data_IF_035583235288
#
_entry.id   IF_035583235288
#
_cell.length_a   1.000
_cell.length_b   1.000
_cell.length_c   1.000
_cell.angle_alpha   90.00
_cell.angle_beta   90.00
_cell.angle_gamma   90.00
#
_symmetry.space_group_name_H-M   'P 1'
#
loop_
_entity.id
_entity.type
_entity.pdbx_description
1 polymer ?
#
# COMPACT_ATOMS: atom_id res chain seq x y z
N UNK A 1 14.53 -24.21 1.26
CA UNK A 1 12.96 -24.08 0.47
C UNK A 1 11.64 -24.94 0.57
N UNK A 2 10.85 -24.58 1.04
CA UNK A 2 9.75 -25.50 1.42
C UNK A 2 8.40 -25.46 0.40
N UNK A 3 7.80 -25.96 0.07
CA UNK A 3 6.43 -25.64 -0.29
C UNK A 3 5.32 -26.21 0.21
N UNK A 4 4.58 -25.81 0.17
CA UNK A 4 3.04 -25.64 0.86
C UNK A 4 2.01 -25.82 -0.18
N UNK A 5 0.81 -25.47 0.03
CA UNK A 5 -0.20 -25.84 -0.46
C UNK A 5 -1.66 -25.19 0.50
N UNK A 6 -2.45 -24.90 -0.32
CA UNK A 6 -3.85 -23.90 -0.56
C UNK A 6 -4.51 -24.48 -1.13
N UNK A 7 -6.03 -24.07 -0.33
CA UNK A 7 -7.24 -24.57 -1.63
C UNK A 7 -7.73 -23.37 -1.40
N UNK A 8 -8.17 -23.45 -2.62
CA UNK A 8 -8.83 -21.64 -3.38
C UNK A 8 -10.18 -22.14 -3.93
N UNK A 9 -10.74 -21.03 -4.13
CA UNK A 9 -12.17 -20.90 -5.57
C UNK A 9 -11.84 -21.17 -6.74
N UNK A 10 -10.21 -20.67 -7.11
CA UNK A 10 -9.69 -20.60 -8.46
C UNK A 10 -7.92 -19.76 -7.97
N UNK A 11 -7.30 -19.26 -9.02
CA UNK A 11 -6.15 -18.83 -9.42
C UNK A 11 -6.24 -17.58 -10.20
N UNK A 12 -5.98 -16.22 -10.14
CA UNK A 12 -5.90 -15.43 -10.94
C UNK A 12 -4.91 -14.98 -11.18
N UNK A 13 -5.12 -14.09 -12.96
CA UNK A 13 -4.11 -14.05 -13.55
C UNK A 13 -4.44 -12.67 -14.31
N UNK A 14 -3.71 -11.40 -13.79
CA UNK A 14 -2.75 -11.36 -13.01
C UNK A 14 -2.81 -11.85 -11.38
N UNK A 15 -2.01 -12.39 -11.02
CA UNK A 15 -2.29 -12.68 -9.46
C UNK A 15 -2.50 -11.61 -8.47
N UNK A 16 -3.43 -11.85 -7.56
CA UNK A 16 -3.10 -11.25 -6.18
C UNK A 16 -2.51 -11.84 -4.99
N UNK A 17 -2.60 -11.14 -3.96
CA UNK A 17 -2.08 -11.25 -2.54
C UNK A 17 -2.19 -13.19 -2.58
N UNK A 18 -1.95 -13.72 -1.52
CA UNK A 18 -1.69 -14.79 -1.00
C UNK A 18 -3.33 -14.54 0.38
N UNK A 19 -4.46 -15.33 0.10
CA UNK A 19 -5.46 -14.60 0.77
C UNK A 19 -5.64 -15.47 1.94
N UNK A 20 -6.24 -14.85 3.01
CA UNK A 20 -7.04 -15.50 4.14
C UNK A 20 -8.07 -14.89 4.51
N UNK A 21 -9.34 -16.10 5.03
CA UNK A 21 -10.56 -15.43 5.52
C UNK A 21 -10.09 -15.19 6.92
N UNK A 22 -9.40 -15.26 7.95
CA UNK A 22 -8.82 -14.79 9.27
C UNK A 22 -7.24 -14.23 9.25
N UNK A 23 -7.42 -13.35 10.65
CA UNK A 23 -6.23 -12.88 10.74
C UNK A 23 -5.33 -14.23 11.47
N UNK A 24 -5.67 -14.83 12.15
CA UNK A 24 -4.96 -15.70 12.45
C UNK A 24 -4.38 -16.98 11.52
N UNK A 25 -4.92 -17.06 10.65
CA UNK A 25 -4.50 -18.01 8.91
C UNK A 25 -2.99 -17.33 9.16
N UNK A 26 -3.26 -16.13 8.20
CA UNK A 26 -2.39 -15.46 7.91
C UNK A 26 -1.15 -15.21 8.65
N UNK A 27 -1.46 -14.63 10.19
CA UNK A 27 -0.18 -15.18 10.79
C UNK A 27 0.36 -15.96 11.08
N UNK A 28 -0.26 -17.60 10.98
CA UNK A 28 0.19 -18.40 11.25
C UNK A 28 1.10 -19.15 9.88
N UNK A 29 0.22 -18.40 8.73
CA UNK A 29 1.38 -18.73 7.33
C UNK A 29 2.53 -17.96 7.51
N UNK A 30 2.96 -16.66 7.84
CA UNK A 30 3.71 -15.77 8.20
C UNK A 30 4.72 -16.22 8.60
N UNK A 31 4.24 -16.69 9.78
CA UNK A 31 5.15 -17.20 10.77
C UNK A 31 6.38 -18.58 10.28
N UNK A 32 5.53 -19.60 9.65
CA UNK A 32 6.23 -21.13 8.86
C UNK A 32 6.54 -19.86 7.68
N UNK A 33 6.44 -19.08 7.07
CA UNK A 33 6.90 -19.32 5.34
C UNK A 33 8.66 -18.37 6.18
N UNK A 34 9.53 -18.81 5.03
CA UNK A 34 10.97 -18.32 4.77
C UNK A 34 10.55 -17.51 3.29
N UNK A 35 11.55 -16.41 3.29
CA UNK A 35 11.79 -15.98 1.65
C UNK A 35 12.23 -17.17 0.81
N UNK A 36 11.26 -16.88 -0.06
CA UNK A 36 12.13 -18.73 -1.53
C UNK A 36 10.97 -19.70 -1.51
N UNK A 37 10.27 -19.88 -0.69
CA UNK A 37 9.39 -21.02 -0.09
C UNK A 37 8.08 -20.95 -0.72
N UNK A 38 7.88 -21.66 -1.63
CA UNK A 38 6.63 -21.55 -2.85
C UNK A 38 4.77 -21.70 -1.92
N UNK A 39 3.72 -21.34 -2.20
CA UNK A 39 2.70 -22.20 -2.24
C UNK A 39 2.10 -21.91 -3.39
N UNK A 40 1.84 -23.75 -3.32
CA UNK A 40 0.91 -24.37 -4.02
C UNK A 40 -1.03 -24.00 -4.37
N UNK A 41 -1.50 -23.65 -5.17
CA UNK A 41 -3.11 -23.09 -5.32
C UNK A 41 -3.75 -24.29 -5.98
N UNK A 42 -4.62 -24.95 -5.16
CA UNK A 42 -5.35 -26.18 -5.38
C UNK A 42 -7.05 -25.84 -5.15
N UNK A 43 -7.60 -25.90 -6.40
CA UNK A 43 -9.08 -25.56 -6.80
C UNK A 43 -9.90 -26.45 -5.76
N UNK A 44 -10.72 -26.05 -4.92
CA UNK A 44 -11.28 -26.63 -4.33
C UNK A 44 -12.48 -27.48 -4.67
N UNK A 45 -13.33 -28.35 -4.20
CA UNK A 45 -14.04 -29.33 -4.89
C UNK A 45 -15.88 -28.71 -4.90
N UNK A 46 -15.74 -27.62 -3.84
CA UNK A 46 -16.94 -26.75 -3.80
C UNK A 46 -17.43 -26.30 -5.21
N UNK A 47 -18.93 -25.96 -5.11
CA UNK A 47 -19.67 -25.69 -6.70
C UNK A 47 -18.97 -23.98 -6.71
N UNK A 48 -18.29 -23.45 -5.75
CA UNK A 48 -18.07 -22.44 -6.08
C UNK A 48 -16.47 -21.65 -6.88
N UNK A 49 -15.86 -23.30 -7.10
CA UNK A 49 -14.95 -23.34 -7.91
C UNK A 49 -15.78 -23.77 -9.56
N UNK A 50 -15.27 -23.35 -10.34
CA UNK A 50 -15.33 -23.77 -11.48
C UNK A 50 -15.04 -24.95 -11.99
N UNK A 51 -15.74 -25.58 -12.62
CA UNK A 51 -15.81 -27.20 -13.44
C UNK A 51 -14.52 -27.88 -13.28
N UNK A 52 -14.04 -27.25 -14.53
CA UNK A 52 -12.54 -27.64 -14.92
C UNK A 52 -11.56 -27.41 -14.10
N UNK A 53 -11.73 -26.48 -13.37
CA UNK A 53 -10.33 -26.51 -11.80
C UNK A 53 -10.57 -27.18 -10.58
N UNK A 54 -11.71 -27.81 -10.40
CA UNK A 54 -12.47 -28.39 -8.87
C UNK A 54 -11.44 -29.58 -9.13
N UNK A 55 -10.37 -29.55 -7.79
CA UNK A 55 -9.75 -30.43 -7.06
C UNK A 55 -8.23 -30.51 -8.15
N UNK A 56 -7.76 -29.57 -8.91
CA UNK A 56 -6.92 -29.59 -9.70
C UNK A 56 -5.70 -28.37 -8.96
N UNK A 57 -4.55 -28.80 -9.22
CA UNK A 57 -3.54 -27.84 -9.08
C UNK A 57 -3.41 -26.63 -10.63
N UNK A 58 -3.67 -25.35 -10.05
CA UNK A 58 -4.41 -24.21 -10.69
C UNK A 58 -2.93 -23.52 -10.95
N UNK A 59 -2.02 -23.16 -9.66
CA UNK A 59 -0.85 -22.58 -9.52
C UNK A 59 -0.11 -22.37 -8.40
N UNK A 60 1.21 -21.41 -8.78
CA UNK A 60 2.32 -21.49 -7.79
C UNK A 60 2.39 -19.92 -7.23
N UNK A 61 2.94 -19.78 -6.04
CA UNK A 61 3.11 -18.31 -5.62
C UNK A 61 3.93 -18.38 -4.53
N UNK A 62 5.01 -17.24 -4.76
CA UNK A 62 6.12 -17.06 -3.72
C UNK A 62 5.32 -16.16 -2.70
N UNK A 63 5.36 -16.44 -2.08
CA UNK A 63 4.69 -15.40 -1.36
C UNK A 63 6.06 -14.77 -0.20
N UNK A 64 5.74 -13.46 0.04
CA UNK A 64 6.49 -12.07 1.02
C UNK A 64 5.79 -12.79 2.71
N UNK A 65 6.77 -11.98 3.57
CA UNK A 65 5.99 -11.94 5.05
C UNK A 65 5.83 -10.51 5.07
N UNK A 66 4.97 -9.66 4.30
CA UNK A 66 4.60 -8.48 4.28
C UNK A 66 3.44 -8.72 4.30
N UNK A 67 2.77 -8.75 5.19
CA UNK A 67 1.15 -8.22 5.54
C UNK A 67 0.67 -7.31 4.79
N UNK A 68 -0.25 -7.28 3.67
CA UNK A 68 -1.33 -6.70 3.18
C UNK A 68 -2.59 -7.11 3.32
N UNK A 69 -3.89 -5.91 2.97
CA UNK A 69 -4.91 -6.29 2.88
C UNK A 69 -5.38 -6.61 1.35
N UNK A 70 -6.04 -7.62 1.29
CA UNK A 70 -6.62 -8.06 0.16
C UNK A 70 -7.35 -7.13 -0.63
N UNK A 71 -8.38 -6.08 0.05
CA UNK A 71 -8.97 -5.42 -0.55
C UNK A 71 -8.46 -3.92 -0.91
N UNK A 72 -6.97 -3.70 -0.94
CA UNK A 72 -6.26 -2.98 -1.26
C UNK A 72 -5.79 -3.13 -2.79
N UNK A 73 -6.30 -4.30 -3.29
CA UNK A 73 -5.98 -5.40 -4.44
C UNK A 73 -7.72 -4.83 -5.39
N UNK A 74 -7.01 -4.24 -6.67
CA UNK A 74 -8.39 -4.83 -7.49
C UNK A 74 -8.31 -5.93 -8.60
N UNK A 75 -8.69 -7.12 -7.23
CA UNK A 75 -9.38 -8.36 -7.31
C UNK A 75 -10.88 -8.36 -7.97
N UNK A 76 -10.65 -9.12 -8.94
CA UNK A 76 -12.39 -9.72 -9.65
C UNK A 76 -12.99 -10.48 -8.39
N UNK A 77 -14.43 -9.74 -7.98
CA UNK A 77 -15.02 -9.59 -6.96
C UNK A 77 -16.71 -10.56 -7.40
N UNK A 78 -17.14 -11.29 -7.49
CA UNK A 78 -18.73 -11.66 -7.34
C UNK A 78 -19.29 -11.49 -6.43
N UNK A 79 -20.72 -11.65 -6.16
CA UNK A 79 -21.36 -11.68 -4.95
C UNK A 79 -21.52 -12.81 -3.93
N UNK A 80 -20.76 -14.16 -4.04
CA UNK A 80 -20.20 -14.71 -3.46
C UNK A 80 -19.08 -15.04 -2.69
N UNK A 81 -17.99 -13.57 -2.50
CA UNK A 81 -16.68 -13.18 -1.95
C UNK A 81 -17.67 -13.03 -0.81
N UNK A 82 -18.68 -12.42 -0.68
CA UNK A 82 -19.02 -11.81 0.66
C UNK A 82 -19.30 -12.57 1.43
N UNK A 83 -19.74 -12.52 2.57
CA UNK A 83 -20.98 -13.21 3.60
C UNK A 83 -21.64 -12.44 3.56
N UNK A 84 -22.81 -12.84 4.47
CA UNK A 84 -24.57 -12.42 5.20
C UNK A 84 -24.44 -10.79 5.03
N UNK A 85 -22.93 -10.71 5.62
CA UNK A 85 -23.01 -9.57 6.30
C UNK A 85 -22.63 -8.29 5.36
N UNK A 86 -22.23 -8.40 4.51
CA UNK A 86 -21.49 -7.78 3.46
C UNK A 86 -19.98 -7.82 3.19
N UNK A 87 -19.44 -8.50 4.12
CA UNK A 87 -17.89 -8.52 4.21
C UNK A 87 -17.00 -9.19 3.09
N UNK A 88 -15.71 -8.64 2.54
CA UNK A 88 -15.23 -9.84 1.90
C UNK A 88 -14.96 -10.81 2.06
N UNK A 89 -15.09 -11.98 2.65
CA UNK A 89 -14.70 -13.34 2.79
C UNK A 89 -12.77 -13.69 2.95
N UNK A 90 -12.34 -13.07 2.64
CA UNK A 90 -10.91 -13.23 2.59
C UNK A 90 -9.95 -11.82 2.76
N UNK A 91 -9.94 -11.18 3.77
CA UNK A 91 -9.78 -9.62 3.69
C UNK A 91 -7.72 -9.29 3.96
N UNK A 92 -7.29 -10.55 4.68
CA UNK A 92 -6.22 -10.62 4.89
C UNK A 92 -5.25 -11.20 3.70
N UNK A 93 -4.06 -10.79 3.93
CA UNK A 93 -2.88 -11.29 2.65
C UNK A 93 -1.22 -11.30 3.16
N UNK A 94 -0.98 -11.92 2.39
CA UNK A 94 0.52 -11.74 2.13
C UNK A 94 0.94 -11.45 0.40
N UNK A 95 1.55 -10.23 0.28
CA UNK A 95 2.14 -9.83 -1.06
C UNK A 95 2.94 -10.80 -1.59
N UNK A 96 2.83 -11.06 -2.60
CA UNK A 96 3.46 -12.09 -3.73
C UNK A 96 5.17 -11.28 -4.40
N UNK A 97 6.22 -12.16 -3.92
CA UNK A 97 7.01 -11.72 -4.80
C UNK A 97 6.99 -11.74 -6.24
N UNK A 98 6.56 -13.60 -6.58
CA UNK A 98 6.19 -14.09 -7.86
C UNK A 98 5.03 -14.67 -8.07
N UNK A 99 4.48 -15.26 -9.07
CA UNK A 99 3.28 -16.30 -9.30
C UNK A 99 3.42 -17.17 -10.49
N UNK A 100 2.99 -17.79 -10.78
CA UNK A 100 2.96 -19.30 -12.21
C UNK A 100 1.70 -19.47 -12.17
N UNK A 101 0.91 -19.78 -13.38
CA UNK A 101 0.10 -20.71 -13.33
C UNK A 101 0.85 -21.98 -14.36
N UNK A 102 0.38 -23.00 -13.89
CA UNK A 102 0.60 -24.37 -14.61
C UNK A 102 -0.14 -24.03 -16.09
N UNK A 103 0.46 -24.63 -17.17
CA UNK A 103 0.62 -24.58 -18.50
C UNK A 103 -0.23 -26.42 -18.94
N UNK A 104 -1.33 -26.34 -19.94
CA UNK A 104 -1.76 -26.93 -20.38
C UNK A 104 -3.42 -28.12 -19.39
N UNK A 105 -2.93 -29.37 -19.27
CA UNK A 105 -3.78 -29.93 -18.32
C UNK A 105 -3.20 -30.12 -17.74
N UNK A 106 -3.60 -28.91 -16.34
CA UNK A 106 -3.44 -29.00 -15.08
C UNK A 106 -4.03 -30.64 -14.16
N UNK A 107 -3.46 -31.30 -13.50
CA UNK A 107 -3.25 -32.47 -13.55
C UNK A 107 -4.32 -32.39 -11.59
N UNK A 108 -5.28 -32.93 -11.47
CA UNK A 108 -5.69 -33.29 -10.38
C UNK A 108 -4.54 -33.80 -8.66
N UNK A 109 -4.96 -33.21 -8.05
CA UNK A 109 -4.16 -33.07 -6.52
C UNK A 109 -3.62 -34.72 -6.22
N UNK A 110 -5.38 -35.36 -6.49
CA UNK A 110 -5.28 -37.14 -5.90
C UNK A 110 -4.27 -37.54 -7.00
N UNK A 111 -3.82 -37.29 -8.21
CA UNK A 111 -2.53 -38.03 -9.09
C UNK A 111 -1.90 -37.63 -8.86
N UNK A 112 -0.83 -36.64 -7.58
CA UNK A 112 0.18 -36.81 -7.30
C UNK A 112 0.19 -36.69 -5.89
N UNK A 113 -0.58 -36.91 -5.13
CA UNK A 113 -0.80 -37.26 -3.63
C UNK A 113 -2.13 -37.86 -3.05
N UNK A 114 -2.31 -39.04 -2.39
CA UNK A 114 -2.90 -39.81 -1.76
C UNK A 114 -3.27 -39.49 -0.13
N UNK A 115 -2.55 -38.38 0.04
CA UNK A 115 -3.04 -37.69 1.48
C UNK A 115 -4.17 -36.99 1.44
N UNK A 116 -4.83 -37.20 2.10
CA UNK A 116 -6.06 -36.34 2.80
C UNK A 116 -5.94 -35.00 3.40
N UNK A 117 -6.31 -34.10 2.90
CA UNK A 117 -5.42 -32.57 3.28
C UNK A 117 -7.20 -32.38 4.20
N UNK A 118 -7.29 -32.11 5.70
CA UNK A 118 -8.44 -31.54 6.26
C UNK A 118 -8.22 -29.88 5.84
N UNK A 119 -9.60 -29.18 6.24
CA UNK A 119 -10.47 -28.20 6.11
C UNK A 119 -8.78 -27.24 6.64
N UNK A 120 -8.00 -27.35 7.25
CA UNK A 120 -6.73 -26.46 7.57
C UNK A 120 -6.13 -26.00 6.02
N UNK A 121 -6.52 -27.08 5.09
CA UNK A 121 -5.65 -26.60 3.44
C UNK A 121 -6.15 -25.52 2.55
N UNK A 122 -7.97 -25.52 3.46
CA UNK A 122 -8.76 -24.48 2.55
C UNK A 122 -8.90 -22.89 3.65
N UNK A 123 -7.71 -22.95 4.93
CA UNK A 123 -8.07 -21.96 5.55
C UNK A 123 -6.60 -20.87 5.83
N UNK A 124 -5.80 -21.80 5.32
CA UNK A 124 -4.75 -21.71 5.79
C UNK A 124 -3.34 -21.87 4.55
N UNK A 125 -2.06 -22.51 4.91
CA UNK A 125 -1.39 -23.32 4.11
C UNK A 125 -0.81 -24.55 4.98
N UNK A 126 -0.69 -25.73 4.50
CA UNK A 126 0.09 -27.15 4.98
C UNK A 126 1.23 -27.16 3.96
N UNK A 127 2.40 -27.55 4.82
CA UNK A 127 3.33 -28.50 4.38
C UNK A 127 3.10 -29.86 3.29
N UNK A 128 4.02 -29.37 1.75
CA UNK A 128 3.97 -30.75 1.39
C UNK A 128 5.24 -32.02 1.48
N UNK A 129 5.10 -32.88 1.26
CA UNK A 129 6.14 -33.80 1.04
C UNK A 129 7.02 -33.78 0.42
N UNK A 130 8.36 -33.77 0.53
CA UNK A 130 9.10 -33.72 -0.49
C UNK A 130 8.90 -34.19 -1.40
N UNK A 131 8.46 -35.58 -1.95
CA UNK A 131 7.96 -36.09 -3.20
C UNK A 131 6.89 -35.83 -3.81
N UNK A 132 5.70 -35.38 -3.25
CA UNK A 132 4.92 -34.19 -3.56
C UNK A 132 4.87 -33.02 -4.20
N UNK A 133 6.33 -32.40 -3.48
CA UNK A 133 6.61 -31.07 -4.09
C UNK A 133 7.32 -31.04 -4.91
N UNK A 134 8.72 -32.14 -5.08
CA UNK A 134 8.70 -32.52 -6.63
C UNK A 134 8.09 -32.78 -7.59
N UNK A 135 6.95 -33.03 -7.48
CA UNK A 135 6.38 -33.49 -9.11
C UNK A 135 5.38 -32.50 -9.11
N UNK A 136 5.11 -31.60 -8.52
CA UNK A 136 4.31 -30.47 -8.68
C UNK A 136 5.28 -29.24 -8.89
N UNK A 137 6.46 -29.36 -8.49
CA UNK A 137 7.17 -28.43 -9.32
C UNK A 137 8.43 -28.59 -10.54
N UNK A 138 7.97 -30.00 -10.89
CA UNK A 138 8.70 -30.52 -11.99
C UNK A 138 7.06 -30.24 -13.52
N UNK A 139 5.75 -29.72 -13.32
CA UNK A 139 4.68 -29.46 -13.97
C UNK A 139 5.14 -28.38 -14.52
N UNK A 140 4.66 -28.09 -16.13
CA UNK A 140 5.05 -26.89 -17.17
C UNK A 140 4.44 -25.85 -16.30
N UNK A 141 5.50 -24.42 -16.40
CA UNK A 141 4.65 -23.36 -15.96
C UNK A 141 5.07 -22.46 -15.99
N UNK A 142 4.45 -20.79 -16.57
CA UNK A 142 4.00 -19.98 -17.15
C UNK A 142 4.11 -18.77 -15.84
N UNK A 143 5.40 -17.88 -16.33
CA UNK A 143 5.13 -16.58 -14.66
C UNK A 143 4.02 -15.56 -15.09
N UNK A 144 3.18 -15.31 -14.17
CA UNK A 144 1.96 -14.66 -14.47
C UNK A 144 2.52 -13.05 -13.51
N UNK A 145 1.51 -12.04 -14.26
CA UNK A 145 1.75 -10.73 -13.60
C UNK A 145 1.22 -10.57 -12.51
N UNK A 146 1.72 -9.76 -11.45
CA UNK A 146 1.20 -9.09 -10.11
C UNK A 146 0.23 -8.31 -10.07
N UNK A 147 -1.02 -8.37 -9.39
CA UNK A 147 -1.93 -7.31 -9.12
C UNK A 147 -0.67 -6.49 -8.12
N UNK A 148 -0.61 -5.15 -8.23
CA UNK A 148 -0.48 -3.96 -7.13
C UNK A 148 -1.30 -3.67 -6.21
N UNK A 149 -1.18 -3.10 -5.09
CA UNK A 149 -1.82 -2.42 -4.30
C UNK A 149 -2.16 -1.15 -4.68
N UNK A 150 -3.18 -0.75 -4.51
CA UNK A 150 -3.27 0.76 -4.30
C UNK A 150 -2.41 1.60 -3.83
N UNK A 151 -1.95 1.27 -2.69
CA UNK A 151 -0.56 1.79 -1.93
C UNK A 151 0.72 1.74 -2.97
N UNK A 152 0.74 0.47 -3.47
CA UNK A 152 2.02 0.39 -4.17
C UNK A 152 1.90 0.93 -5.77
N UNK A 153 0.80 1.20 -6.39
CA UNK A 153 0.19 1.66 -7.68
C UNK A 153 0.07 3.60 -7.11
N UNK A 154 0.07 3.73 -6.34
CA UNK A 154 0.06 5.32 -5.83
C UNK A 154 1.41 5.63 -5.41
N UNK A 155 2.13 4.80 -4.91
CA UNK A 155 3.52 4.88 -4.64
C UNK A 155 4.56 4.91 -5.66
N UNK A 156 4.35 4.37 -7.00
CA UNK A 156 4.58 4.00 -8.40
C UNK A 156 4.19 5.12 -9.45
N UNK A 157 3.20 5.30 -9.29
CA UNK A 157 2.36 6.64 -10.18
C UNK A 157 2.97 7.92 -9.19
N UNK A 158 3.11 7.56 -7.98
CA UNK A 158 3.36 8.87 -7.00
C UNK A 158 4.76 9.16 -7.33
N UNK A 159 5.65 8.04 -7.17
CA UNK A 159 7.18 7.87 -7.86
C UNK A 159 7.47 8.88 -9.51
N UNK A 160 6.73 7.75 -10.37
CA UNK A 160 6.52 8.13 -11.37
C UNK A 160 6.07 9.80 -11.77
N UNK A 161 4.88 9.81 -11.32
CA UNK A 161 4.51 11.31 -11.09
C UNK A 161 5.63 11.85 -10.56
N UNK A 162 6.61 11.60 -9.90
CA UNK A 162 7.42 12.74 -8.94
C UNK A 162 8.59 12.85 -10.09
N UNK A 163 8.85 11.53 -10.61
CA UNK A 163 9.89 11.34 -11.90
C UNK A 163 9.37 12.02 -13.24
N UNK A 164 7.91 12.40 -13.32
CA UNK A 164 7.67 13.00 -14.74
C UNK A 164 7.24 14.74 -14.65
N UNK A 165 7.19 14.42 -13.07
CA UNK A 165 6.98 15.91 -12.13
C UNK A 165 8.91 16.55 -11.59
N UNK A 166 9.43 16.87 -12.81
CA UNK A 166 9.85 18.35 -12.57
C UNK A 166 8.58 19.05 -12.08
N UNK A 167 7.81 19.84 -10.70
CA UNK A 167 7.14 20.14 -10.28
C UNK A 167 6.22 20.88 -11.91
N UNK A 168 4.80 20.63 -12.61
CA UNK A 168 4.77 21.49 -13.36
C UNK A 168 4.49 22.89 -12.63
N UNK A 169 5.01 23.82 -13.43
CA UNK A 169 4.64 25.18 -12.95
C UNK A 169 3.37 25.47 -12.17
N UNK A 170 2.91 26.02 -11.25
CA UNK A 170 1.23 26.20 -10.41
C UNK A 170 0.44 26.46 -11.63
N UNK A 171 -0.21 25.29 -12.27
CA UNK A 171 -1.23 25.56 -13.43
C UNK A 171 -2.07 25.96 -12.52
N UNK A 172 -2.97 27.29 -12.43
CA UNK A 172 -3.94 27.67 -11.70
C UNK A 172 -5.29 27.36 -12.56
N UNK A 173 -5.64 26.51 -13.28
CA UNK A 173 -6.17 26.27 -14.07
C UNK A 173 -6.63 24.23 -13.86
N UNK A 174 -7.15 23.59 -12.85
CA UNK A 174 -7.91 22.78 -12.21
C UNK A 174 -9.31 22.71 -12.07
N UNK A 175 -10.00 22.67 -13.37
CA UNK A 175 -11.58 22.57 -13.32
C UNK A 175 -11.83 21.95 -12.46
N UNK A 176 -11.71 20.95 -11.49
CA UNK A 176 -12.48 20.21 -10.37
C UNK A 176 -12.28 20.40 -9.02
N UNK A 177 -11.66 21.39 -8.86
CA UNK A 177 -10.97 22.68 -7.28
C UNK A 177 -11.97 23.61 -7.64
N UNK A 178 -12.60 23.95 -8.46
CA UNK A 178 -13.35 25.09 -8.48
C UNK A 178 -14.54 25.27 -6.96
N UNK A 179 -14.98 24.72 -6.61
CA UNK A 179 -15.47 24.89 -6.19
C UNK A 179 -15.44 24.58 -4.29
N UNK A 180 -13.88 24.37 -4.39
CA UNK A 180 -13.72 24.30 -2.55
C UNK A 180 -12.23 25.02 -2.64
N UNK A 181 -12.23 26.43 -3.42
CA UNK A 181 -11.47 27.50 -2.97
C UNK A 181 -11.33 28.15 -1.86
N UNK A 182 -13.19 27.74 -1.80
CA UNK A 182 -13.28 29.02 -0.27
C UNK A 182 -14.29 28.18 0.22
N UNK A 183 -13.44 26.90 0.78
CA UNK A 183 -13.56 25.91 1.99
C UNK A 183 -12.04 26.61 3.04
N UNK A 184 -12.62 26.40 3.96
CA UNK A 184 -12.06 26.67 5.12
C UNK A 184 -11.01 25.80 5.04
N UNK A 185 -9.41 25.94 5.41
CA UNK A 185 -8.03 25.07 5.37
C UNK A 185 -7.08 25.98 6.11
N UNK A 186 -5.89 24.90 6.49
CA UNK A 186 -5.43 25.35 7.02
C UNK A 186 -3.59 25.49 6.29
N UNK A 187 -2.68 26.68 6.38
CA UNK A 187 -1.65 26.64 6.60
C UNK A 187 -1.22 25.67 7.61
N UNK A 188 -0.27 24.80 7.58
CA UNK A 188 0.92 24.15 8.43
C UNK A 188 2.05 24.03 7.97
N UNK A 189 2.89 23.66 9.39
CA UNK A 189 4.47 23.72 9.43
C UNK A 189 4.73 22.82 10.67
N UNK A 190 5.38 21.33 10.10
CA UNK A 190 5.75 20.78 10.32
C UNK A 190 7.01 20.18 10.84
N UNK A 191 8.52 20.12 12.11
CA UNK A 191 9.14 20.04 11.90
C UNK A 191 9.41 18.60 11.71
N UNK A 192 10.28 18.21 11.10
CA UNK A 192 11.21 16.83 10.70
C UNK A 192 11.95 16.52 12.17
N UNK A 193 11.82 15.44 13.18
CA UNK A 193 12.46 14.96 14.19
C UNK A 193 13.18 14.08 13.81
N UNK A 194 14.54 14.09 14.18
CA UNK A 194 15.76 12.66 13.61
C UNK A 194 16.20 13.46 12.16
N UNK A 195 16.16 15.05 11.81
CA UNK A 195 16.79 15.36 10.90
C UNK A 195 18.33 16.25 11.66
N UNK A 196 19.26 16.07 10.70
CA UNK A 196 20.70 16.40 10.91
C UNK A 196 21.01 17.80 11.85
N UNK A 197 19.86 18.60 10.67
CA UNK A 197 19.84 19.91 11.19
C UNK A 197 18.38 20.12 11.23
N UNK A 198 17.69 21.37 11.69
CA UNK A 198 16.47 21.78 11.92
C UNK A 198 15.72 21.86 10.84
N UNK A 199 14.62 21.23 10.34
CA UNK A 199 14.26 20.82 9.06
C UNK A 199 12.24 20.56 9.25
N UNK A 200 11.99 21.88 8.69
CA UNK A 200 10.50 21.91 8.68
C UNK A 200 10.25 21.51 7.02
N UNK A 201 8.90 21.06 6.99
CA UNK A 201 7.81 20.78 6.14
C UNK A 201 6.37 21.72 6.44
N UNK A 202 6.51 22.92 5.04
CA UNK A 202 5.71 23.82 5.49
C UNK A 202 4.54 23.27 4.17
N UNK A 203 3.24 24.03 4.12
CA UNK A 203 2.11 23.02 3.55
C UNK A 203 0.54 23.84 3.88
N UNK A 204 -0.19 23.23 3.24
CA UNK A 204 -1.05 23.35 3.86
C UNK A 204 -2.33 22.15 3.25
N UNK A 205 -3.56 22.06 3.85
CA UNK A 205 -4.47 21.31 3.67
C UNK A 205 -5.80 21.57 4.75
N UNK A 206 -7.18 20.65 4.21
CA UNK A 206 -8.18 21.12 4.78
C UNK A 206 -8.02 20.42 6.46
N UNK A 207 -7.31 19.36 6.52
CA UNK A 207 -7.24 18.38 7.83
C UNK A 207 -5.86 18.13 7.77
N UNK A 208 -4.90 19.30 8.54
CA UNK A 208 -3.92 18.56 8.58
C UNK A 208 -3.20 18.12 9.72
N UNK A 209 -4.36 17.42 10.21
CA UNK A 209 -3.81 15.85 11.52
C UNK A 209 -4.13 14.79 10.55
N UNK A 210 -4.50 14.48 9.79
CA UNK A 210 -4.76 13.57 8.90
C UNK A 210 -3.19 13.31 7.97
N UNK A 211 -2.90 14.83 7.60
CA UNK A 211 -1.99 15.14 6.84
C UNK A 211 -0.12 14.99 7.79
N UNK A 212 -0.73 14.86 9.01
CA UNK A 212 0.84 14.62 10.06
C UNK A 212 0.60 13.23 10.10
N UNK A 213 -0.57 12.15 9.85
CA UNK A 213 -0.74 10.80 10.25
C UNK A 213 0.26 10.68 8.86
N UNK A 214 -0.44 10.50 7.69
CA UNK A 214 -0.22 10.50 6.06
C UNK A 214 1.77 10.54 6.08
N UNK A 215 2.35 11.65 6.54
CA UNK A 215 3.60 11.88 6.78
C UNK A 215 4.62 10.94 7.47
N UNK A 216 3.70 10.70 8.47
CA UNK A 216 4.43 9.86 9.54
C UNK A 216 4.17 8.22 9.22
N UNK A 217 2.72 7.97 8.45
CA UNK A 217 3.16 6.62 8.08
C UNK A 217 3.54 6.19 6.83
N UNK A 218 4.05 6.92 6.17
CA UNK A 218 5.10 6.80 4.94
C UNK A 218 6.38 6.78 5.41
N UNK A 219 6.80 8.01 6.53
CA UNK A 219 8.43 7.77 7.23
C UNK A 219 8.55 6.59 8.08
N UNK A 220 7.62 5.81 8.46
CA UNK A 220 7.87 4.71 9.48
C UNK A 220 8.83 5.19 10.70
N UNK A 221 8.38 6.12 11.43
CA UNK A 221 9.51 6.52 12.27
C UNK A 221 9.87 5.42 13.87
N UNK A 222 8.92 4.58 13.82
CA UNK A 222 9.04 3.21 14.57
C UNK A 222 9.97 2.18 14.08
N UNK A 223 10.18 2.30 13.14
CA UNK A 223 11.64 1.78 12.20
C UNK A 223 12.67 2.66 12.15
N UNK A 224 13.04 3.47 12.92
CA UNK A 224 14.05 4.61 12.95
C UNK A 224 13.96 5.40 11.82
N UNK A 225 12.87 5.70 11.06
CA UNK A 225 12.46 6.87 9.71
C UNK A 225 12.42 8.09 10.42
N UNK A 226 11.86 8.88 9.93
CA UNK A 226 12.28 10.83 10.33
C UNK A 226 10.47 10.62 10.69
N UNK A 227 10.26 11.69 11.74
CA UNK A 227 8.69 11.80 12.69
C UNK A 227 8.89 13.21 12.11
N UNK A 228 7.57 13.98 11.12
CA UNK A 228 6.92 14.93 11.21
C UNK A 228 6.07 15.21 12.58
N UNK A 229 6.18 16.31 12.70
CA UNK A 229 4.81 16.74 13.98
C UNK A 229 4.84 18.30 13.86
N UNK A 230 3.35 18.29 14.02
CA UNK A 230 2.61 20.01 13.64
C UNK A 230 3.70 20.83 14.54
N UNK A 231 4.09 21.76 14.39
CA UNK A 231 4.22 22.67 15.19
C UNK A 231 3.44 24.17 14.88
N UNK A 232 3.31 24.51 13.71
CA UNK A 232 2.28 25.90 13.58
C UNK A 232 1.26 25.27 12.65
N UNK A 233 0.04 25.19 12.50
CA UNK A 233 -1.19 25.28 11.98
C UNK A 233 -2.00 26.90 12.08
N UNK A 234 -2.43 27.10 10.67
CA UNK A 234 -3.41 28.28 10.94
C UNK A 234 -4.44 27.97 9.94
N UNK A 235 -5.79 28.25 10.63
CA UNK A 235 -6.85 28.38 10.32
C UNK A 235 -7.17 29.60 8.86
N UNK A 236 -7.82 29.14 7.59
CA UNK A 236 -8.23 30.41 7.12
C UNK A 236 -9.85 30.59 6.41
N UNK A 237 -10.22 31.31 6.18
CA UNK A 237 -11.40 31.23 5.95
C UNK A 237 -11.70 30.01 4.75
N UNK A 238 -10.71 30.16 3.64
CA UNK A 238 -10.08 30.27 2.56
C UNK A 238 -8.74 29.06 2.00
N UNK A 239 -9.04 28.18 1.42
CA UNK A 239 -8.24 27.23 0.61
C UNK A 239 -7.10 28.06 0.07
N UNK A 240 -7.60 29.31 -0.60
CA UNK A 240 -6.95 29.94 -1.59
C UNK A 240 -5.88 31.33 -0.59
N UNK A 241 -6.17 31.67 0.87
CA UNK A 241 -5.58 32.01 1.67
C UNK A 241 -4.31 31.26 1.96
N UNK A 242 -4.71 30.04 2.82
CA UNK A 242 -4.10 29.19 3.69
C UNK A 242 -3.01 28.62 2.08
N UNK A 243 -3.28 28.99 0.88
CA UNK A 243 -2.58 28.29 0.21
C UNK A 243 -1.09 29.78 -0.25
N UNK A 244 -1.84 31.45 0.03
CA UNK A 244 -0.83 32.36 0.05
C UNK A 244 -0.29 32.19 0.63
N UNK A 245 -0.50 32.24 1.98
CA UNK A 245 0.20 31.69 3.62
C UNK A 245 1.68 30.96 2.88
N UNK A 246 1.12 29.61 2.70
CA UNK A 246 2.30 28.81 2.38
C UNK A 246 3.30 29.02 1.36
N UNK A 247 2.73 29.69 0.15
CA UNK A 247 3.34 30.27 -0.57
C UNK A 247 4.82 31.80 -0.60
N UNK A 248 4.00 32.17 0.77
CA UNK A 248 4.54 33.35 0.94
C UNK A 248 5.98 33.08 2.22
N UNK A 249 5.72 32.11 2.91
CA UNK A 249 6.53 31.39 3.94
C UNK A 249 7.54 30.79 2.53
N UNK A 250 7.57 29.54 1.70
CA UNK A 250 8.17 29.10 1.56
C UNK A 250 9.30 30.32 0.15
N UNK A 251 8.58 31.15 -0.27
CA UNK A 251 9.13 32.28 -0.85
C UNK A 251 10.02 33.10 0.20
N UNK A 252 9.82 33.15 1.34
CA UNK A 252 10.84 33.79 2.27
C UNK A 252 11.89 32.98 2.43
N UNK A 253 12.26 31.73 2.67
CA UNK A 253 12.95 30.47 2.51
C UNK A 253 13.49 30.26 1.57
N UNK A 254 13.27 30.75 0.07
CA UNK A 254 13.81 29.82 -1.10
C UNK A 254 15.01 29.74 -1.06
N UNK A 255 16.08 30.25 -0.90
CA UNK A 255 17.26 29.77 -0.79
C UNK A 255 17.88 29.09 0.49
N UNK A 256 16.81 28.36 1.77
CA UNK A 256 16.96 26.79 1.76
C UNK A 256 16.43 26.07 1.54
N UNK A 257 15.52 26.19 0.66
CA UNK A 257 14.52 24.90 0.52
C UNK A 257 15.49 23.68 -0.21
N UNK A 258 14.81 22.49 0.24
CA UNK A 258 15.39 21.34 -0.21
C UNK A 258 15.34 20.90 -1.65
N UNK A 259 16.69 20.49 -2.47
CA UNK A 259 16.86 20.47 -3.70
C UNK A 259 15.77 18.97 -4.21
N UNK A 260 15.82 18.41 -3.52
CA UNK A 260 14.80 16.91 -3.55
C UNK A 260 13.24 17.21 -3.52
N UNK A 261 12.71 17.97 -2.47
CA UNK A 261 11.40 18.32 -1.67
C UNK A 261 11.71 19.96 -1.65
N UNK A 262 11.14 20.79 -2.42
CA UNK A 262 10.20 22.01 -2.58
C UNK A 262 10.06 22.53 -1.41
N UNK A 263 8.82 21.75 -0.69
CA UNK A 263 8.22 22.24 0.71
C UNK A 263 9.03 21.71 1.42
N UNK A 264 10.14 21.44 1.59
CA UNK A 264 11.09 20.97 2.89
C UNK A 264 11.99 22.38 2.86
N UNK A 265 12.18 23.04 4.40
CA UNK A 265 13.21 24.14 4.16
C UNK A 265 14.19 23.86 5.56
N UNK A 266 15.40 23.40 4.97
CA UNK A 266 16.94 23.16 5.89
C UNK A 266 17.87 23.78 5.55
N UNK A 267 18.81 24.27 6.71
CA UNK A 267 18.69 24.31 8.01
C UNK A 267 17.19 25.34 8.41
N UNK A 268 16.83 25.41 9.18
CA UNK A 268 15.92 26.44 9.71
C UNK A 268 15.28 26.36 11.24
N UNK A 269 15.62 27.10 12.29
CA UNK A 269 15.33 26.95 13.26
C UNK A 269 13.72 27.20 13.66
N UNK A 270 13.22 26.80 14.69
CA UNK A 270 11.72 26.66 15.19
C UNK A 270 11.58 28.62 15.34
N UNK A 271 12.20 29.48 15.78
CA UNK A 271 12.19 30.90 16.47
C UNK A 271 12.29 31.67 14.58
N UNK A 272 13.34 31.34 13.68
CA UNK A 272 13.37 31.78 12.31
C UNK A 272 11.66 31.56 12.09
N UNK A 273 11.01 30.06 11.47
CA UNK A 273 9.94 30.31 11.06
C UNK A 273 8.79 30.84 11.71
N UNK A 274 9.06 30.54 13.34
CA UNK A 274 7.93 31.58 14.51
C UNK A 274 7.53 33.22 14.10
N UNK A 275 8.65 33.87 13.57
CA UNK A 275 9.12 35.15 13.52
C UNK A 275 8.07 35.11 11.95
N UNK A 276 8.54 34.63 11.13
CA UNK A 276 8.13 34.69 9.44
C UNK A 276 6.36 34.32 9.17
N UNK A 277 5.81 33.49 10.13
CA UNK A 277 4.97 32.84 10.35
C UNK A 277 3.91 34.15 10.87
N UNK A 278 4.26 34.68 11.96
CA UNK A 278 3.32 35.92 12.53
C UNK A 278 4.16 37.38 11.69
N UNK A 279 5.22 37.60 11.58
CA UNK A 279 4.90 38.46 10.05
C UNK A 279 4.10 38.58 9.18
N UNK A 280 4.29 37.37 8.72
CA UNK A 280 2.63 36.94 7.40
C UNK A 280 1.22 37.23 8.35
N UNK A 281 0.94 37.08 9.60
CA UNK A 281 -0.15 37.24 9.89
C UNK A 281 -0.49 38.77 10.28
N UNK A 282 0.56 39.26 10.94
CA UNK A 282 0.27 40.70 10.92
C UNK A 282 0.05 41.50 9.99
N UNK A 283 1.03 41.34 8.62
CA UNK A 283 0.73 41.90 7.49
C UNK A 283 -0.67 41.64 6.60
N UNK A 284 -1.24 40.31 6.91
CA UNK A 284 -2.53 40.15 6.45
C UNK A 284 -3.67 41.05 7.36
N UNK A 285 -3.37 41.26 8.79
CA UNK A 285 -4.47 41.90 9.50
C UNK A 285 -4.27 43.44 9.13
N UNK A 286 -3.23 44.00 8.76
CA UNK A 286 -3.05 45.55 8.35
C UNK A 286 -3.34 45.74 6.71
N UNK A 287 -3.67 45.10 6.17
CA UNK A 287 -4.09 44.84 4.81
C UNK A 287 -5.75 44.87 4.66
#
# INVERSE_FOLDING_TARGET
>A
MAVFMTKTWGFGSPSGPLQFSTNGWRTNARGVLQPGDLVVIVGTKGDETEIDERGRILGLMEPTRHIVSSLDYDLARGPQDYDAAGNYKWPFGLELMRAWRFDGSRPLLTEVTQRHFHMDSAQGIVPLEPAEARAILALPRSEVGLLSSIAARARVEGANAARRKAAPPPTTERRGVMHMRRAPAFTYAMIIEGSKAGAFKIGWAFDWEQRERHFNHSSMPTLGGLRYKTRFHQLFATARDAFRMEQALLRHFDGRRHRDNVEIVSPLTVNELDRAWIDYLVALRRA
#
